data_IF_173896142627
#
_entry.id   IF_173896142627
#
_cell.length_a   1.000
_cell.length_b   1.000
_cell.length_c   1.000
_cell.angle_alpha   90.00
_cell.angle_beta   90.00
_cell.angle_gamma   90.00
#
_symmetry.space_group_name_H-M   'P 1'
#
loop_
_entity.id
_entity.type
_entity.pdbx_description
1 polymer ?
#
# COMPACT_ATOMS: atom_id res chain seq x y z
N UNK A 1 51.83 -18.76 41.36
CA UNK A 1 51.60 -17.56 40.41
C UNK A 1 50.72 -17.46 39.26
N UNK A 2 49.55 -17.26 39.30
CA UNK A 2 48.36 -17.23 38.47
C UNK A 2 48.64 -15.76 37.82
N UNK A 3 49.14 -15.85 36.22
CA UNK A 3 48.94 -15.06 35.77
C UNK A 3 47.95 -14.41 35.53
N UNK A 4 46.26 -13.67 36.42
CA UNK A 4 45.67 -13.29 35.12
C UNK A 4 45.70 -11.79 34.32
N UNK A 5 45.27 -12.14 33.47
CA UNK A 5 45.86 -11.34 32.03
C UNK A 5 44.11 -10.56 31.86
N UNK A 6 44.27 -9.53 32.51
CA UNK A 6 43.13 -8.27 32.38
C UNK A 6 41.94 -8.74 31.14
N UNK A 7 41.02 -8.89 31.28
CA UNK A 7 39.86 -9.20 30.26
C UNK A 7 39.62 -7.54 30.22
N UNK A 8 40.41 -7.72 28.61
CA UNK A 8 40.01 -6.31 28.16
C UNK A 8 38.79 -6.38 27.58
N UNK A 9 37.70 -5.79 28.14
CA UNK A 9 36.50 -5.32 28.01
C UNK A 9 36.58 -4.51 26.29
N UNK A 10 35.97 -6.09 25.24
CA UNK A 10 35.66 -6.01 24.08
C UNK A 10 34.36 -5.46 23.64
N UNK A 11 34.01 -4.50 23.22
CA UNK A 11 32.95 -4.06 22.45
C UNK A 11 32.33 -4.46 21.07
N UNK A 12 31.48 -4.35 20.98
CA UNK A 12 31.20 -4.52 19.56
C UNK A 12 30.54 -3.57 18.82
N UNK A 13 31.08 -2.80 17.64
CA UNK A 13 30.05 -1.56 16.70
C UNK A 13 29.13 -2.31 15.62
N UNK A 14 27.81 -1.74 15.61
CA UNK A 14 26.82 -2.69 14.17
C UNK A 14 27.09 -1.16 13.94
N UNK A 15 26.78 -1.16 12.69
CA UNK A 15 26.89 0.08 11.70
C UNK A 15 25.90 -0.31 11.02
N UNK A 16 24.60 0.85 11.04
CA UNK A 16 23.54 0.78 10.18
C UNK A 16 23.39 1.68 9.32
N UNK A 17 24.10 1.97 7.69
CA UNK A 17 24.69 3.82 7.70
C UNK A 17 25.43 4.38 8.36
N UNK A 18 25.04 5.65 8.84
CA UNK A 18 25.79 6.74 9.50
C UNK A 18 25.28 6.01 10.99
N UNK A 19 24.60 5.48 11.65
CA UNK A 19 24.14 5.03 12.55
C UNK A 19 25.09 3.64 13.44
N UNK A 20 25.68 4.31 14.49
CA UNK A 20 26.80 2.68 15.18
C UNK A 20 25.90 2.95 16.65
N UNK A 21 25.36 1.22 16.73
CA UNK A 21 24.77 0.87 17.58
C UNK A 21 26.49 -0.15 18.77
N UNK A 22 26.80 -0.08 19.97
CA UNK A 22 27.54 -0.32 20.45
C UNK A 22 26.95 -1.37 21.67
N UNK A 23 27.71 -2.67 21.62
CA UNK A 23 27.40 -3.69 22.11
C UNK A 23 28.27 -4.27 23.50
N UNK A 24 28.31 -4.38 24.46
CA UNK A 24 29.59 -4.77 25.48
C UNK A 24 29.52 -6.47 25.16
N UNK A 25 30.55 -6.83 24.66
CA UNK A 25 30.23 -8.51 24.37
C UNK A 25 30.52 -9.35 25.84
N UNK A 26 30.25 -8.87 26.57
CA UNK A 26 30.54 -9.67 27.98
C UNK A 26 28.82 -10.00 28.48
N UNK A 27 28.06 -9.19 27.85
CA UNK A 27 26.54 -9.25 27.78
C UNK A 27 25.70 -9.87 26.58
N UNK A 28 27.00 -10.57 25.88
CA UNK A 28 26.26 -11.14 24.43
C UNK A 28 26.87 -12.74 24.61
N UNK A 29 26.00 -13.83 24.75
CA UNK A 29 26.00 -15.34 24.83
C UNK A 29 26.19 -15.76 23.53
N UNK A 30 25.25 -15.23 22.75
CA UNK A 30 26.21 -15.50 21.27
C UNK A 30 25.72 -14.39 20.52
N UNK A 31 26.02 -14.60 18.93
CA UNK A 31 26.16 -13.62 18.04
C UNK A 31 25.68 -14.50 16.76
N UNK A 32 25.05 -14.82 16.41
CA UNK A 32 24.21 -15.09 15.09
C UNK A 32 24.15 -14.40 14.04
N UNK A 33 24.79 -14.56 12.81
CA UNK A 33 23.91 -14.08 11.96
C UNK A 33 23.61 -14.66 11.02
N UNK A 34 22.44 -15.04 10.93
CA UNK A 34 21.45 -15.45 9.86
C UNK A 34 20.99 -14.62 9.05
N UNK A 35 22.04 -14.18 7.99
CA UNK A 35 21.32 -13.50 6.69
C UNK A 35 19.99 -14.41 6.23
N UNK A 36 19.06 -13.57 6.17
CA UNK A 36 17.87 -13.85 5.04
C UNK A 36 18.19 -14.16 3.99
N UNK A 37 18.09 -15.73 3.47
CA UNK A 37 18.18 -16.53 2.61
C UNK A 37 18.04 -15.43 1.03
N UNK A 38 19.08 -14.12 0.26
CA UNK A 38 18.47 -14.11 -0.84
C UNK A 38 18.30 -15.12 -1.72
N UNK A 39 16.60 -15.54 -2.27
CA UNK A 39 16.36 -16.22 -3.19
C UNK A 39 16.37 -16.15 -4.32
N UNK A 40 16.53 -15.51 -4.70
CA UNK A 40 17.56 -14.62 -6.00
C UNK A 40 18.55 -15.57 -6.70
N UNK A 41 19.24 -15.80 -5.49
CA UNK A 41 20.78 -16.42 -5.69
C UNK A 41 20.32 -17.75 -6.45
N UNK A 42 19.98 -18.26 -5.48
CA UNK A 42 19.30 -19.89 -5.90
C UNK A 42 18.44 -20.06 -6.86
N UNK A 43 17.89 -19.21 -7.68
CA UNK A 43 17.16 -19.39 -8.58
C UNK A 43 17.44 -19.77 -9.92
N UNK A 44 16.87 -20.57 -10.83
CA UNK A 44 17.12 -20.23 -12.61
C UNK A 44 16.01 -19.41 -12.97
N UNK A 45 16.61 -18.52 -13.28
CA UNK A 45 16.22 -17.70 -14.24
C UNK A 45 16.98 -17.65 -15.79
N UNK A 46 16.07 -17.40 -16.26
CA UNK A 46 15.73 -17.24 -17.99
C UNK A 46 15.70 -15.56 -18.30
N UNK A 47 16.82 -15.04 -18.81
CA UNK A 47 16.79 -13.67 -19.43
C UNK A 47 16.13 -13.25 -20.45
N UNK A 48 15.84 -12.29 -20.84
CA UNK A 48 14.96 -11.75 -21.95
C UNK A 48 14.94 -10.30 -22.27
N UNK A 49 14.71 -9.86 -23.17
CA UNK A 49 14.97 -8.23 -23.61
C UNK A 49 13.35 -8.16 -24.96
N UNK A 50 12.75 -7.34 -24.94
CA UNK A 50 11.91 -6.63 -25.96
C UNK A 50 12.54 -5.02 -25.87
N UNK A 51 12.91 -5.19 -26.98
CA UNK A 51 13.73 -3.67 -27.63
C UNK A 51 13.29 -3.52 -29.14
N UNK A 52 12.29 -2.43 -29.02
CA UNK A 52 11.54 -2.08 -30.37
C UNK A 52 12.14 -0.72 -30.54
N UNK A 53 13.29 0.12 -30.74
CA UNK A 53 13.48 1.25 -30.81
C UNK A 53 12.78 2.22 -32.32
N UNK A 54 12.33 1.14 -33.42
CA UNK A 54 11.06 1.90 -34.00
C UNK A 54 10.01 0.85 -34.31
N UNK A 55 8.84 1.28 -34.47
CA UNK A 55 7.78 0.30 -34.47
C UNK A 55 7.89 -0.45 -35.20
N UNK A 56 7.28 -1.85 -34.66
CA UNK A 56 7.35 -3.14 -34.92
C UNK A 56 9.13 -3.70 -35.75
N UNK A 57 9.99 -3.12 -35.30
CA UNK A 57 11.08 -3.30 -35.50
C UNK A 57 11.83 -3.61 -33.94
N UNK A 58 11.95 -4.96 -33.79
CA UNK A 58 12.35 -5.68 -32.45
C UNK A 58 13.79 -6.03 -32.72
N UNK A 59 14.54 -5.56 -32.09
CA UNK A 59 16.11 -5.94 -31.61
C UNK A 59 16.72 -6.37 -30.93
N UNK A 60 18.28 -7.01 -30.64
CA UNK A 60 18.28 -7.58 -29.27
C UNK A 60 19.29 -6.21 -28.60
N UNK A 61 19.52 -5.83 -27.37
CA UNK A 61 20.12 -4.98 -27.01
C UNK A 61 21.61 -6.10 -26.29
N UNK A 62 22.35 -5.16 -26.32
CA UNK A 62 24.33 -5.65 -26.19
C UNK A 62 23.87 -5.66 -24.36
N UNK A 63 24.16 -7.13 -24.09
CA UNK A 63 23.97 -7.34 -22.26
C UNK A 63 25.20 -8.00 -22.28
N UNK A 64 25.81 -7.94 -21.15
CA UNK A 64 26.83 -9.04 -20.53
C UNK A 64 26.41 -8.92 -19.29
N UNK A 65 26.81 -9.91 -18.69
CA UNK A 65 26.80 -10.91 -17.00
C UNK A 65 28.38 -10.69 -16.53
N UNK A 66 28.73 -9.49 -15.28
CA UNK A 66 30.06 -10.15 -14.72
C UNK A 66 29.71 -10.21 -13.19
N UNK A 67 29.95 -11.34 -13.01
CA UNK A 67 29.74 -11.03 -11.05
C UNK A 67 28.48 -10.42 -10.35
N UNK A 68 26.99 -11.04 -11.32
CA UNK A 68 26.04 -10.81 -10.84
C UNK A 68 25.51 -9.11 -11.12
N UNK A 69 26.32 -8.92 -11.85
CA UNK A 69 26.04 -7.37 -12.59
C UNK A 69 25.55 -7.74 -14.25
N UNK A 70 25.01 -6.71 -14.47
CA UNK A 70 24.00 -7.31 -15.72
C UNK A 70 24.53 -5.35 -16.55
N UNK A 71 25.19 -5.27 -17.34
CA UNK A 71 25.30 -4.27 -17.96
C UNK A 71 24.38 -4.21 -19.65
N UNK A 72 23.62 -3.96 -19.44
CA UNK A 72 22.43 -3.19 -20.79
C UNK A 72 22.92 -2.15 -21.06
N UNK A 73 22.96 -2.83 -22.73
CA UNK A 73 23.25 -1.31 -23.85
C UNK A 73 22.17 -1.01 -24.92
N UNK A 74 21.24 0.29 -24.48
CA UNK A 74 20.38 0.37 -25.46
C UNK A 74 21.01 1.28 -26.65
N UNK A 75 21.51 0.97 -28.06
CA UNK A 75 22.15 1.66 -29.00
C UNK A 75 21.68 2.37 -29.60
N UNK A 76 19.91 2.49 -29.60
CA UNK A 76 19.15 3.07 -30.15
C UNK A 76 18.09 3.84 -29.23
N UNK A 77 17.59 5.08 -29.52
CA UNK A 77 16.60 5.52 -28.84
C UNK A 77 15.41 5.29 -28.63
N UNK A 78 14.76 5.04 -27.39
CA UNK A 78 13.11 4.71 -27.67
C UNK A 78 12.16 5.89 -27.60
N UNK A 79 10.79 6.33 -27.52
CA UNK A 79 10.07 7.22 -27.59
C UNK A 79 9.01 6.54 -26.07
N UNK A 80 8.66 5.54 -25.78
CA UNK A 80 7.80 4.74 -25.24
C UNK A 80 8.47 3.47 -24.30
N UNK A 81 8.11 3.99 -22.85
CA UNK A 81 8.52 3.00 -21.76
C UNK A 81 9.00 1.33 -21.78
N UNK A 82 7.73 1.05 -22.62
CA UNK A 82 7.73 -0.53 -22.51
C UNK A 82 8.87 -1.16 -23.81
N UNK A 83 9.22 0.10 -24.73
CA UNK A 83 9.84 -0.19 -25.91
C UNK A 83 11.44 -0.56 -25.76
N UNK A 84 12.11 -0.49 -24.43
CA UNK A 84 13.20 -1.10 -24.00
C UNK A 84 12.98 -1.79 -22.89
N UNK A 85 12.63 -3.14 -22.75
CA UNK A 85 12.40 -4.27 -21.77
C UNK A 85 13.84 -5.05 -21.39
N UNK A 86 13.78 -5.40 -20.22
CA UNK A 86 14.75 -6.39 -19.35
C UNK A 86 13.99 -7.17 -18.75
N UNK A 87 13.69 -8.41 -18.68
CA UNK A 87 13.20 -9.09 -17.80
C UNK A 87 13.69 -10.72 -17.46
N UNK A 88 13.62 -10.98 -16.13
CA UNK A 88 13.93 -12.20 -15.88
C UNK A 88 12.48 -13.18 -15.30
N UNK A 89 12.47 -13.99 -16.05
CA UNK A 89 12.06 -14.79 -15.74
C UNK A 89 12.09 -15.98 -14.52
N UNK A 90 11.64 -16.04 -13.38
CA UNK A 90 12.74 -17.28 -12.49
C UNK A 90 11.66 -18.25 -12.35
N UNK A 91 11.95 -19.68 -11.57
CA UNK A 91 11.45 -20.48 -10.99
C UNK A 91 10.75 -20.14 -9.18
N UNK A 92 11.20 -18.69 -8.50
CA UNK A 92 11.18 -18.52 -7.42
C UNK A 92 9.27 -18.57 -7.38
N UNK A 93 9.06 -19.22 -6.22
CA UNK A 93 7.86 -19.21 -6.05
C UNK A 93 7.90 -18.50 -4.52
N UNK A 94 6.55 -17.80 -4.04
CA UNK A 94 6.05 -16.81 -2.93
C UNK A 94 4.81 -17.59 -2.32
N UNK A 95 4.95 -17.57 -1.53
CA UNK A 95 3.43 -17.84 -0.49
C UNK A 95 3.12 -16.70 0.34
N UNK A 96 1.69 -16.54 0.07
CA UNK A 96 0.49 -15.74 0.46
C UNK A 96 0.43 -15.65 2.33
N UNK A 97 1.53 -16.45 3.34
CA UNK A 97 1.33 -16.57 4.17
C UNK A 97 2.82 -15.96 4.81
N UNK A 98 3.47 -15.65 3.85
CA UNK A 98 5.19 -15.24 4.41
C UNK A 98 5.23 -13.86 4.17
N UNK A 99 5.56 -12.71 4.28
CA UNK A 99 6.52 -11.94 3.93
C UNK A 99 7.97 -11.70 3.01
N UNK A 100 7.87 -10.60 2.47
CA UNK A 100 8.63 -10.56 1.33
C UNK A 100 9.52 -9.11 1.14
N UNK A 101 11.19 -9.06 1.75
CA UNK A 101 11.74 -8.03 0.85
C UNK A 101 12.18 -7.69 -0.70
N UNK A 102 12.30 -6.98 -1.28
CA UNK A 102 12.92 -6.84 -2.41
C UNK A 102 13.96 -5.74 -2.43
N UNK A 103 14.90 -6.20 -3.75
CA UNK A 103 16.27 -4.92 -3.48
C UNK A 103 17.03 -5.25 -5.10
N UNK A 104 17.19 -3.78 -5.61
CA UNK A 104 17.67 -3.78 -6.51
C UNK A 104 18.25 -2.41 -6.63
N UNK A 105 19.73 -2.57 -7.34
CA UNK A 105 20.73 -1.44 -7.60
C UNK A 105 20.49 -1.09 -9.02
N UNK A 106 20.45 -0.14 -9.62
CA UNK A 106 20.62 1.21 -10.99
C UNK A 106 21.50 1.45 -10.90
N UNK A 107 22.15 2.03 -11.89
CA UNK A 107 23.07 2.79 -12.49
C UNK A 107 23.13 2.73 -13.90
N UNK A 108 22.66 4.07 -14.65
CA UNK A 108 22.45 4.58 -15.59
C UNK A 108 23.49 5.78 -16.41
N UNK A 109 24.06 5.19 -17.51
CA UNK A 109 25.12 6.82 -17.86
C UNK A 109 24.51 7.68 -18.18
N UNK A 110 23.20 7.86 -18.42
CA UNK A 110 22.22 8.97 -18.89
C UNK A 110 21.12 8.45 -17.83
N UNK A 111 20.67 10.42 -17.52
CA UNK A 111 19.12 10.31 -17.19
C UNK A 111 18.06 9.77 -18.03
N UNK A 112 17.40 9.09 -17.03
CA UNK A 112 16.24 8.17 -18.09
C UNK A 112 15.27 7.67 -16.76
N UNK A 113 13.88 7.98 -16.88
CA UNK A 113 12.64 7.22 -16.38
C UNK A 113 13.20 5.83 -16.32
N UNK A 114 12.55 4.90 -15.22
CA UNK A 114 12.88 3.09 -15.30
C UNK A 114 11.30 2.78 -14.75
N UNK A 115 10.90 1.72 -15.26
CA UNK A 115 10.10 1.10 -14.58
C UNK A 115 10.87 -0.50 -13.93
N UNK A 116 10.06 -0.58 -12.54
CA UNK A 116 10.46 -1.88 -11.61
C UNK A 116 9.68 -2.31 -11.56
N UNK A 117 9.11 -3.51 -12.10
CA UNK A 117 8.09 -4.46 -11.73
C UNK A 117 8.29 -6.10 -11.30
N UNK A 118 7.40 -6.16 -10.29
CA UNK A 118 7.66 -8.11 -10.02
C UNK A 118 6.59 -8.14 -9.92
N UNK A 119 5.70 -9.31 -10.77
CA UNK A 119 4.73 -10.43 -11.11
C UNK A 119 4.86 -11.52 -11.33
N UNK A 120 3.84 -12.29 -11.37
CA UNK A 120 3.18 -13.39 -11.60
C UNK A 120 3.46 -13.61 -13.52
N UNK A 121 4.33 -14.81 -13.23
CA UNK A 121 4.32 -14.81 -15.14
C UNK A 121 2.92 -15.31 -15.60
N UNK A 122 2.35 -15.01 -16.90
CA UNK A 122 1.40 -15.31 -17.76
C UNK A 122 0.63 -14.35 -16.88
N UNK A 123 0.57 -13.76 -15.98
CA UNK A 123 -0.58 -12.69 -15.19
C UNK A 123 -0.55 -11.83 -14.57
N UNK A 124 0.01 -10.99 -15.51
CA UNK A 124 0.40 -9.12 -14.81
C UNK A 124 -0.98 -8.05 -13.76
N UNK A 125 -1.86 -8.88 -13.86
CA UNK A 125 -2.76 -8.09 -12.90
C UNK A 125 -2.06 -8.76 -10.98
N UNK A 126 -1.48 -9.69 -11.10
CA UNK A 126 -1.23 -10.35 -9.90
C UNK A 126 0.74 -9.89 -10.11
N UNK A 127 1.08 -8.88 -9.38
CA UNK A 127 2.05 -8.23 -9.14
C UNK A 127 2.17 -7.46 -7.56
N UNK A 128 3.60 -7.23 -7.09
CA UNK A 128 4.11 -7.14 -5.56
C UNK A 128 4.39 -5.44 -5.90
N UNK A 129 4.86 -4.98 -7.20
CA UNK A 129 4.55 -3.03 -7.79
C UNK A 129 4.49 -3.06 -8.98
N UNK A 130 4.61 -2.14 -9.52
CA UNK A 130 5.05 -1.70 -10.91
C UNK A 130 5.37 -0.23 -10.42
N UNK A 131 6.58 0.17 -10.68
CA UNK A 131 6.75 1.84 -10.12
C UNK A 131 7.62 2.59 -10.95
N UNK A 132 7.78 3.50 -11.52
CA UNK A 132 8.39 4.25 -12.37
C UNK A 132 9.21 5.20 -11.18
N UNK A 133 10.54 4.93 -11.04
CA UNK A 133 11.60 5.81 -10.91
C UNK A 133 12.84 6.47 -11.92
N UNK A 134 13.43 7.80 -11.50
CA UNK A 134 14.10 8.42 -11.94
C UNK A 134 15.74 8.05 -11.50
N UNK A 135 15.93 7.88 -12.83
CA UNK A 135 17.72 7.43 -12.55
C UNK A 135 18.86 8.65 -12.98
N UNK A 136 19.00 8.90 -12.49
CA UNK A 136 19.88 10.01 -12.85
C UNK A 136 21.34 9.73 -13.47
N UNK A 137 22.25 10.41 -14.27
CA UNK A 137 23.65 10.39 -15.01
C UNK A 137 24.00 10.07 -13.86
N UNK A 138 25.19 8.47 -14.05
CA UNK A 138 26.20 7.83 -13.13
C UNK A 138 26.02 8.13 -11.80
N UNK A 139 24.56 8.13 -11.28
CA UNK A 139 24.55 7.62 -9.95
C UNK A 139 23.25 6.36 -9.76
N UNK A 140 23.83 6.04 -8.94
CA UNK A 140 23.45 4.88 -8.07
C UNK A 140 22.23 5.13 -7.71
N UNK A 141 21.52 4.39 -8.00
CA UNK A 141 19.74 4.14 -7.52
C UNK A 141 19.39 3.31 -6.49
N UNK A 142 19.29 2.91 -5.38
CA UNK A 142 18.89 1.49 -4.58
C UNK A 142 17.45 1.31 -4.69
N UNK A 143 16.44 0.62 -5.07
CA UNK A 143 15.25 0.38 -5.47
C UNK A 143 14.75 -1.01 -4.08
N UNK A 144 14.28 -0.59 -3.11
CA UNK A 144 13.93 -1.37 -1.97
C UNK A 144 12.73 -1.12 -1.62
N UNK A 145 11.94 -2.55 -1.61
CA UNK A 145 10.48 -2.77 -0.52
C UNK A 145 10.78 -3.14 0.56
N UNK A 146 10.39 -3.29 1.67
CA UNK A 146 10.35 -3.86 2.64
C UNK A 146 9.72 -4.46 3.39
N UNK A 147 9.36 -5.37 4.09
CA UNK A 147 7.99 -6.56 4.75
C UNK A 147 6.75 -6.30 3.49
N UNK A 148 6.96 -6.59 2.19
CA UNK A 148 5.82 -6.86 1.73
C UNK A 148 5.02 -7.92 1.69
N UNK A 149 3.63 -7.93 1.96
CA UNK A 149 2.96 -8.83 2.32
C UNK A 149 2.77 -9.93 1.07
N UNK A 150 2.94 -11.38 1.30
CA UNK A 150 3.62 -12.40 0.39
C UNK A 150 1.69 -12.80 -0.52
N UNK A 151 2.31 -13.24 -1.88
CA UNK A 151 1.64 -13.57 -2.74
C UNK A 151 1.88 -14.88 -3.36
N UNK A 152 0.52 -15.51 -3.67
CA UNK A 152 1.33 -17.25 -4.44
C UNK A 152 1.25 -16.71 -5.34
N UNK A 153 2.49 -16.71 -5.91
CA UNK A 153 3.03 -16.61 -7.40
C UNK A 153 4.38 -18.15 -7.56
N UNK A 154 3.85 -19.02 -8.74
CA UNK A 154 4.44 -19.92 -8.93
C UNK A 154 5.84 -19.56 -10.05
N UNK A 155 5.88 -18.10 -10.52
CA UNK A 155 6.95 -18.11 -11.01
C UNK A 155 6.97 -16.71 -10.88
N UNK A 156 7.82 -15.52 -10.15
CA UNK A 156 8.16 -14.27 -9.69
C UNK A 156 8.55 -13.95 -11.41
N UNK A 157 8.20 -13.13 -12.06
CA UNK A 157 9.36 -12.10 -12.87
C UNK A 157 9.56 -10.91 -12.49
N UNK A 158 10.93 -10.66 -12.76
CA UNK A 158 10.68 -9.31 -12.41
C UNK A 158 11.15 -8.53 -13.73
N UNK A 159 10.58 -7.56 -13.95
CA UNK A 159 10.18 -6.40 -15.48
C UNK A 159 11.22 -5.23 -14.99
N UNK A 160 11.71 -5.00 -16.10
CA UNK A 160 12.59 -3.45 -16.04
C UNK A 160 12.69 -2.77 -17.62
N UNK A 161 11.45 -1.62 -17.33
CA UNK A 161 11.49 -0.95 -18.43
C UNK A 161 12.68 0.57 -18.46
N UNK A 162 13.13 0.26 -19.20
CA UNK A 162 14.13 1.52 -19.77
C UNK A 162 13.74 2.46 -21.32
N UNK A 163 12.62 2.41 -21.29
CA UNK A 163 12.25 3.04 -22.64
C UNK A 163 12.00 4.66 -22.10
N UNK A 164 12.34 5.12 -23.61
CA UNK A 164 12.11 6.59 -23.48
C UNK A 164 14.11 7.04 -23.48
N UNK A 165 14.73 5.75 -23.50
CA UNK A 165 15.72 6.48 -23.21
C UNK A 165 16.37 7.53 -24.66
N UNK A 166 17.97 7.43 -24.46
CA UNK A 166 18.50 8.54 -25.78
C UNK A 166 19.42 6.87 -26.22
N UNK A 167 19.66 7.06 -27.23
CA UNK A 167 20.69 6.68 -28.02
C UNK A 167 22.11 6.05 -27.35
N UNK A 168 22.53 5.35 -26.95
CA UNK A 168 23.97 4.50 -26.71
C UNK A 168 23.61 5.31 -24.93
N UNK A 169 22.45 4.87 -24.46
CA UNK A 169 22.03 4.65 -22.74
C UNK A 169 22.57 2.96 -22.59
N UNK A 170 23.63 3.15 -21.38
CA UNK A 170 23.57 2.30 -20.50
C UNK A 170 23.56 2.30 -19.18
N UNK A 171 22.78 0.88 -18.91
CA UNK A 171 22.63 0.78 -17.73
C UNK A 171 23.25 -0.61 -16.88
N UNK A 172 23.41 -0.49 -15.96
CA UNK A 172 23.83 -1.78 -15.25
C UNK A 172 22.75 -1.82 -13.78
N UNK A 173 22.70 -3.50 -13.32
CA UNK A 173 21.52 -3.49 -13.00
C UNK A 173 22.49 -4.78 -11.92
N UNK A 174 22.40 -4.54 -10.44
CA UNK A 174 22.91 -5.16 -9.71
C UNK A 174 21.94 -5.91 -8.36
N UNK A 175 22.89 -6.47 -7.58
CA UNK A 175 22.04 -6.32 -6.07
C UNK A 175 20.94 -6.61 -5.95
N UNK A 176 20.57 -7.73 -7.22
CA UNK A 176 19.23 -8.49 -7.13
C UNK A 176 19.03 -9.05 -5.93
N UNK A 177 17.50 -9.00 -5.21
CA UNK A 177 17.55 -9.55 -4.08
C UNK A 177 15.76 -10.08 -3.85
N UNK A 178 15.40 -10.69 -3.52
CA UNK A 178 14.29 -11.32 -3.20
C UNK A 178 14.68 -12.37 -1.74
N UNK A 179 13.94 -11.24 -0.64
CA UNK A 179 14.14 -12.16 0.61
C UNK A 179 12.97 -12.80 1.51
N UNK A 180 13.32 -13.74 1.82
CA UNK A 180 11.97 -14.13 3.11
C UNK A 180 11.80 -12.84 4.41
N UNK A 181 10.86 -12.24 4.48
CA UNK A 181 10.72 -11.79 5.52
C UNK A 181 9.63 -11.81 6.58
N UNK A 182 9.90 -11.68 8.24
CA UNK A 182 9.22 -11.86 9.02
C UNK A 182 7.97 -10.70 9.15
N UNK A 183 7.25 -10.84 9.31
CA UNK A 183 6.05 -9.47 9.37
C UNK A 183 6.48 -9.80 10.85
N UNK A 184 6.31 -8.08 11.72
CA UNK A 184 6.71 -8.01 13.18
C UNK A 184 5.87 -6.78 12.63
N UNK A 185 4.52 -6.76 13.25
CA UNK A 185 3.19 -6.02 13.77
C UNK A 185 3.09 -4.92 14.68
N UNK A 186 4.61 -5.72 15.78
CA UNK A 186 4.57 -5.04 16.71
C UNK A 186 5.23 -3.80 15.98
N UNK A 187 5.92 -3.75 15.16
CA UNK A 187 6.86 -2.07 15.04
C UNK A 187 6.39 -0.88 14.22
N UNK A 188 4.57 -1.38 14.07
CA UNK A 188 3.71 0.22 13.72
C UNK A 188 3.24 0.37 15.26
N UNK A 189 3.32 -0.01 16.21
CA UNK A 189 2.10 -0.07 17.26
C UNK A 189 2.22 1.48 18.00
N UNK A 190 3.40 2.06 17.78
CA UNK A 190 3.41 3.26 18.78
C UNK A 190 4.29 4.88 17.83
N UNK A 191 4.82 4.42 17.06
CA UNK A 191 5.19 6.02 16.04
C UNK A 191 5.10 6.09 14.93
N UNK A 192 4.60 7.49 14.53
CA UNK A 192 4.26 7.82 13.12
C UNK A 192 5.80 7.77 12.42
N UNK A 193 5.64 7.32 11.41
CA UNK A 193 6.78 7.02 10.39
C UNK A 193 7.85 8.26 10.10
N UNK A 194 7.02 9.12 10.36
CA UNK A 194 7.61 10.69 10.32
C UNK A 194 8.22 11.07 11.24
N UNK A 195 9.83 11.75 10.90
CA UNK A 195 10.21 12.48 12.70
C UNK A 195 9.49 13.57 13.08
N UNK A 196 9.11 14.52 12.28
CA UNK A 196 8.58 15.91 12.50
C UNK A 196 7.42 15.84 12.97
N UNK A 197 6.45 14.69 13.10
CA UNK A 197 5.21 14.48 13.37
C UNK A 197 5.10 14.14 14.91
N UNK A 198 3.63 14.60 15.78
CA UNK A 198 2.86 14.08 16.63
C UNK A 198 1.76 13.56 16.53
N UNK A 199 1.34 12.41 17.43
CA UNK A 199 -0.09 12.05 17.44
C UNK A 199 -0.74 13.24 18.07
N UNK A 200 -1.75 13.66 16.70
CA UNK A 200 -2.90 14.69 17.39
C UNK A 200 -4.53 13.80 18.06
N UNK A 201 -4.52 12.70 16.99
CA UNK A 201 -6.05 12.02 17.72
C UNK A 201 -5.94 10.80 17.57
N UNK A 202 -6.52 10.13 18.48
CA UNK A 202 -6.59 8.49 17.74
C UNK A 202 -7.92 7.86 18.95
N UNK A 203 -7.99 6.73 18.50
CA UNK A 203 -9.36 5.84 18.69
C UNK A 203 -8.20 4.54 19.06
N UNK A 204 -7.81 3.66 19.95
CA UNK A 204 -7.30 2.42 20.21
C UNK A 204 -8.79 1.59 20.40
N UNK A 205 -10.02 2.20 20.69
CA UNK A 205 -10.88 0.87 20.67
C UNK A 205 -10.99 -0.09 21.63
N UNK A 206 -10.32 0.52 22.88
CA UNK A 206 -10.24 -0.17 24.23
C UNK A 206 -11.33 0.28 25.65
N UNK A 207 -12.06 0.64 24.94
CA UNK A 207 -13.45 0.71 25.72
C UNK A 207 -14.52 -0.06 24.95
N UNK A 208 -15.35 -0.72 25.81
CA UNK A 208 -16.65 -1.33 25.30
C UNK A 208 -17.67 -0.82 24.74
N UNK A 209 -17.55 0.68 24.61
CA UNK A 209 -18.77 1.58 23.72
C UNK A 209 -17.85 2.32 22.83
N UNK A 210 -18.49 2.20 21.71
CA UNK A 210 -17.83 3.39 20.83
C UNK A 210 -18.10 4.83 21.38
N UNK A 211 -16.75 5.58 21.25
CA UNK A 211 -17.31 6.93 21.58
C UNK A 211 -17.59 8.14 20.68
N UNK A 212 -18.93 8.07 21.59
CA UNK A 212 -19.89 8.90 20.55
C UNK A 212 -19.51 10.86 20.27
N UNK A 213 -18.05 11.36 21.10
CA UNK A 213 -17.35 12.51 21.08
C UNK A 213 -16.06 12.30 19.66
N UNK A 214 -16.23 11.09 19.31
CA UNK A 214 -14.84 10.22 18.16
C UNK A 214 -16.04 10.45 17.40
N UNK A 215 -16.68 9.14 17.09
CA UNK A 215 -17.64 8.55 16.22
C UNK A 215 -18.76 9.06 16.25
N UNK A 216 -19.52 9.39 15.17
CA UNK A 216 -21.12 9.81 14.77
C UNK A 216 -21.62 8.73 13.42
N UNK A 217 -22.68 8.39 13.65
CA UNK A 217 -23.62 7.60 12.56
C UNK A 217 -23.98 8.43 11.76
N UNK A 218 -24.12 7.94 10.51
CA UNK A 218 -25.02 8.18 9.66
C UNK A 218 -26.07 7.16 9.36
N UNK A 219 -27.45 7.73 9.27
CA UNK A 219 -28.19 6.96 8.83
C UNK A 219 -28.81 7.28 7.43
N UNK A 220 -28.94 6.15 6.69
CA UNK A 220 -29.20 6.04 5.51
C UNK A 220 -30.07 5.28 4.90
N UNK A 221 -31.29 5.34 4.20
CA UNK A 221 -31.57 4.10 3.36
C UNK A 221 -30.80 2.94 2.27
N UNK A 222 -31.20 1.85 2.32
CA UNK A 222 -30.88 1.44 0.95
C UNK A 222 -31.58 2.38 0.01
N UNK A 223 -30.38 1.92 -1.81
CA UNK A 223 -30.11 2.67 -2.29
C UNK A 223 -29.80 4.35 -2.37
N UNK A 224 -29.34 5.11 -1.40
CA UNK A 224 -29.18 6.41 -0.87
C UNK A 224 -27.87 7.23 -1.91
N UNK A 225 -26.87 6.08 -1.56
CA UNK A 225 -25.53 6.31 -3.40
C UNK A 225 -25.19 4.90 -3.78
N UNK A 226 -24.81 5.10 -4.83
CA UNK A 226 -24.57 3.88 -5.76
C UNK A 226 -25.15 2.59 -5.59
N UNK A 227 -26.56 2.81 -5.85
CA UNK A 227 -26.98 1.93 -5.56
C UNK A 227 -27.27 0.86 -4.31
N UNK A 228 -26.60 1.13 -3.41
CA UNK A 228 -26.16 0.19 -2.53
C UNK A 228 -27.21 -0.10 -1.86
N UNK A 229 -27.02 -1.70 -0.87
CA UNK A 229 -28.41 -2.57 -0.52
C UNK A 229 -28.38 -2.38 0.63
N UNK A 230 -27.51 -1.84 1.64
CA UNK A 230 -27.81 -1.49 2.74
C UNK A 230 -28.83 -0.62 3.20
N UNK A 231 -28.86 -0.86 4.28
CA UNK A 231 -29.84 0.74 5.54
C UNK A 231 -28.53 0.77 6.49
N UNK A 232 -28.57 1.90 6.11
CA UNK A 232 -27.30 2.24 7.76
C UNK A 232 -28.17 3.31 8.69
N UNK A 233 -27.68 2.92 9.96
CA UNK A 233 -28.28 2.91 11.01
C UNK A 233 -27.51 3.42 12.41
N UNK A 234 -28.06 3.59 13.24
CA UNK A 234 -27.57 4.59 14.49
C UNK A 234 -27.06 3.16 15.31
N UNK A 235 -26.51 2.59 16.11
CA UNK A 235 -25.80 1.83 16.76
C UNK A 235 -26.75 0.29 16.83
N UNK A 236 -28.22 0.21 16.28
CA UNK A 236 -28.68 -1.35 16.24
C UNK A 236 -29.99 -1.56 14.91
N UNK A 237 -30.15 -2.24 14.76
CA UNK A 237 -30.88 -2.42 13.49
C UNK A 237 -32.48 -2.31 14.71
N UNK A 238 -33.66 -2.28 14.30
CA UNK A 238 -35.02 -2.24 14.70
C UNK A 238 -35.55 -3.34 15.38
N UNK A 239 -34.74 -4.23 15.49
CA UNK A 239 -34.78 -6.00 16.80
C UNK A 239 -33.70 -5.81 17.36
N UNK A 240 -32.89 -4.63 17.46
CA UNK A 240 -32.28 -4.54 18.72
C UNK A 240 -30.53 -4.97 18.44
N UNK A 241 -30.09 -5.70 17.16
CA UNK A 241 -28.81 -6.21 16.57
C UNK A 241 -28.28 -4.45 16.34
N UNK A 242 -26.34 -4.70 16.75
CA UNK A 242 -26.10 -4.08 17.02
C UNK A 242 -24.99 -3.75 15.16
N UNK A 243 -24.96 -2.67 14.82
CA UNK A 243 -24.52 -2.34 13.21
C UNK A 243 -23.41 -2.34 13.47
N UNK A 244 -22.25 -1.51 14.90
CA UNK A 244 -21.00 -1.02 14.95
C UNK A 244 -20.74 -1.68 16.73
N UNK A 245 -20.53 -2.35 17.31
CA UNK A 245 -19.65 -1.72 18.91
C UNK A 245 -18.03 -1.78 18.91
N UNK A 246 -17.90 -1.39 19.51
CA UNK A 246 -15.85 -1.64 20.33
C UNK A 246 -16.00 -2.71 21.44
N UNK A 247 -15.60 -3.87 21.23
CA UNK A 247 -15.45 -4.86 21.85
C UNK A 247 -13.77 -5.47 21.72
N UNK A 248 -13.55 -6.16 22.43
CA UNK A 248 -12.20 -7.07 22.27
C UNK A 248 -10.80 -6.19 22.07
N UNK A 249 -10.83 -4.51 22.31
CA UNK A 249 -10.16 -4.10 21.83
C UNK A 249 -10.12 -3.64 20.38
N UNK A 250 -10.80 -3.99 19.74
CA UNK A 250 -11.11 -3.19 18.31
C UNK A 250 -12.68 -2.77 18.19
N UNK A 251 -12.66 -1.48 17.26
CA UNK A 251 -14.16 -1.70 16.74
C UNK A 251 -14.68 -2.70 15.48
N UNK A 252 -16.04 -3.31 15.80
CA UNK A 252 -16.64 -4.04 14.73
C UNK A 252 -17.54 -3.51 13.82
N UNK A 253 -17.30 -2.94 12.54
CA UNK A 253 -18.52 -2.97 11.80
C UNK A 253 -19.25 -4.19 11.39
N UNK A 254 -20.70 -4.20 11.50
CA UNK A 254 -21.11 -5.59 11.27
C UNK A 254 -22.34 -5.14 10.14
N UNK A 255 -22.23 -6.13 9.10
CA UNK A 255 -23.53 -5.91 7.78
C UNK A 255 -23.83 -7.40 7.72
N UNK A 256 -25.40 -7.10 8.10
CA UNK A 256 -26.21 -8.68 8.52
C UNK A 256 -27.65 -8.12 8.21
N UNK A 257 -28.48 -9.41 7.26
CA UNK A 257 -29.69 -9.66 7.05
C UNK A 257 -30.87 -9.45 8.16
N UNK A 258 -31.71 -8.70 8.47
CA UNK A 258 -32.99 -8.83 9.32
C UNK A 258 -33.67 -8.56 8.58
N UNK A 259 -34.91 -9.87 8.55
CA UNK A 259 -36.05 -9.68 7.41
C UNK A 259 -35.37 -9.74 6.02
N UNK A 260 -36.27 -8.36 5.49
CA UNK A 260 -36.37 -8.54 3.97
C UNK A 260 -34.63 -7.35 3.69
N UNK A 261 -34.16 -6.37 4.58
CA UNK A 261 -33.68 -5.55 4.75
C UNK A 261 -31.52 -6.27 5.18
N UNK A 262 -30.79 -5.62 4.41
CA UNK A 262 -29.91 -5.68 4.91
C UNK A 262 -29.14 -4.40 5.82
N UNK A 263 -28.96 -4.48 7.19
CA UNK A 263 -28.10 -3.28 7.47
C UNK A 263 -26.84 -3.34 7.97
N UNK A 264 -26.06 -2.26 8.25
CA UNK A 264 -24.45 -1.98 8.81
C UNK A 264 -24.34 -0.72 9.11
N UNK A 265 -23.57 0.03 9.49
CA UNK A 265 -23.00 1.30 9.61
C UNK A 265 -22.03 2.04 8.59
N UNK A 266 -22.19 3.19 9.24
CA UNK A 266 -20.98 4.07 8.59
C UNK A 266 -20.86 5.40 9.67
N UNK A 267 -19.47 5.21 10.02
CA UNK A 267 -19.20 5.96 11.11
C UNK A 267 -18.23 7.09 10.55
N UNK A 268 -18.47 8.18 10.99
CA UNK A 268 -18.11 9.36 10.98
C UNK A 268 -16.52 10.13 11.93
N UNK A 269 -15.25 9.99 11.80
CA UNK A 269 -14.82 9.96 12.54
C UNK A 269 -14.51 12.07 12.91
N UNK A 270 -14.11 12.08 14.05
CA UNK A 270 -14.21 13.77 14.25
C UNK A 270 -14.63 14.89 13.29
N UNK A 271 -15.63 14.68 13.36
CA UNK A 271 -16.67 15.07 11.75
C UNK A 271 -16.66 16.76 12.30
N UNK A 272 -16.51 17.40 13.14
CA UNK A 272 -17.32 18.57 13.57
C UNK A 272 -15.65 19.51 13.04
N UNK A 273 -14.36 19.01 13.19
CA UNK A 273 -13.65 19.52 13.09
C UNK A 273 -12.64 19.12 12.02
N UNK A 274 -12.64 17.87 11.76
CA UNK A 274 -11.17 17.08 11.38
C UNK A 274 -10.14 17.45 10.88
N UNK A 275 -9.46 17.01 9.90
CA UNK A 275 -8.04 17.37 10.26
C UNK A 275 -7.61 17.80 8.64
N UNK A 276 -6.77 19.01 8.76
CA UNK A 276 -6.01 19.07 7.51
C UNK A 276 -4.58 18.92 7.81
N UNK A 277 -4.41 18.03 6.64
CA UNK A 277 -2.79 17.32 6.31
C UNK A 277 -2.55 16.77 8.03
N UNK A 278 -1.30 15.75 7.54
CA UNK A 278 -0.80 15.00 8.52
C UNK A 278 -0.31 13.12 7.59
N UNK A 279 -0.20 12.52 8.86
CA UNK A 279 -0.03 11.71 8.80
C UNK A 279 -1.59 10.65 9.27
N UNK A 280 -2.28 9.99 8.48
CA UNK A 280 -3.55 9.20 9.06
C UNK A 280 -3.33 7.50 8.96
N UNK A 281 -3.69 6.97 9.81
CA UNK A 281 -3.72 5.27 9.41
C UNK A 281 -4.49 4.40 10.48
N UNK A 282 -5.17 3.48 9.79
CA UNK A 282 -6.12 2.91 10.50
C UNK A 282 -5.66 1.16 10.47
N UNK A 283 -5.78 0.59 11.12
CA UNK A 283 -5.09 -0.87 11.18
C UNK A 283 -6.54 -1.79 11.02
N UNK A 284 -6.84 -2.35 9.79
CA UNK A 284 -7.97 -2.80 9.46
C UNK A 284 -7.85 -4.23 8.73
N UNK A 285 -8.83 -5.17 9.49
CA UNK A 285 -9.18 -6.56 8.58
C UNK A 285 -10.31 -6.41 8.03
N UNK A 286 -10.29 -6.73 7.23
CA UNK A 286 -11.30 -6.60 5.80
C UNK A 286 -12.54 -7.43 6.05
N UNK A 287 -13.94 -7.19 5.40
CA UNK A 287 -14.97 -8.56 5.23
C UNK A 287 -14.88 -9.20 4.54
N UNK A 288 -15.31 -10.77 4.77
CA UNK A 288 -15.13 -11.56 4.01
C UNK A 288 -16.35 -12.06 3.20
N UNK A 289 -16.39 -11.74 1.82
CA UNK A 289 -17.77 -12.31 0.62
C UNK A 289 -18.05 -11.61 0.19
N UNK A 290 -18.51 -12.24 -1.42
CA UNK A 290 -18.80 -11.37 -1.83
C UNK A 290 -20.22 -10.71 -2.30
N UNK A 291 -19.95 -9.15 -2.67
CA UNK A 291 -21.29 -8.27 -2.40
C UNK A 291 -20.62 -6.99 -0.88
N UNK A 292 -19.30 -7.33 -0.99
CA UNK A 292 -18.78 -6.36 0.27
C UNK A 292 -18.34 -5.30 -0.42
N UNK A 293 -18.34 -4.28 0.57
CA UNK A 293 -17.76 -3.27 -0.16
C UNK A 293 -17.17 -2.67 0.87
N UNK A 294 -16.26 -2.32 1.32
CA UNK A 294 -15.78 -1.62 2.99
C UNK A 294 -14.73 -0.42 2.54
N UNK A 295 -14.51 0.53 2.86
CA UNK A 295 -13.72 1.72 3.00
C UNK A 295 -13.74 2.19 4.13
N UNK A 296 -12.26 2.92 4.17
CA UNK A 296 -11.33 3.87 4.77
C UNK A 296 -11.66 5.05 3.89
N UNK A 297 -12.12 6.13 4.28
CA UNK A 297 -11.83 7.47 3.51
C UNK A 297 -12.18 8.78 4.00
N UNK A 298 -12.32 9.48 3.23
CA UNK A 298 -12.50 11.21 4.18
C UNK A 298 -13.27 12.00 3.33
N UNK A 299 -13.78 13.05 3.83
CA UNK A 299 -15.04 14.17 3.24
C UNK A 299 -14.15 15.21 3.81
N UNK A 300 -14.47 16.05 2.93
CA UNK A 300 -14.59 17.48 4.12
C UNK A 300 -15.65 17.78 4.90
N UNK A 301 -15.01 19.13 6.33
CA UNK A 301 -16.41 18.76 7.01
C UNK A 301 -17.09 20.08 6.33
N UNK A 302 -16.68 20.79 5.42
CA UNK A 302 -17.59 22.18 4.57
C UNK A 302 -17.43 21.41 3.24
N UNK A 303 -18.35 20.80 2.89
CA UNK A 303 -18.83 20.24 1.47
C UNK A 303 -19.80 21.26 0.65
N UNK A 304 -18.97 21.68 -0.73
CA UNK A 304 -19.76 22.42 -1.60
C UNK A 304 -20.39 21.55 -2.27
N UNK A 305 -20.49 20.50 -2.51
CA UNK A 305 -21.44 18.93 -2.97
C UNK A 305 -19.79 18.53 -4.04
N UNK A 306 -20.25 17.25 -4.16
CA UNK A 306 -19.50 15.91 -4.85
C UNK A 306 -19.73 16.29 -6.65
N UNK A 307 -18.40 16.09 -7.25
CA UNK A 307 -17.31 15.56 -6.95
C UNK A 307 -16.19 17.04 -6.43
N UNK A 308 -16.56 18.27 -6.60
CA UNK A 308 -16.26 19.33 -6.61
C UNK A 308 -15.81 19.63 -5.12
N UNK A 309 -15.92 19.27 -4.16
CA UNK A 309 -15.75 19.17 -2.49
C UNK A 309 -14.45 18.25 -2.24
N UNK A 310 -14.17 17.54 -3.24
CA UNK A 310 -12.83 16.72 -2.58
C UNK A 310 -13.10 15.36 -2.19
N UNK A 311 -12.34 13.94 -2.36
CA UNK A 311 -12.99 12.67 -1.38
C UNK A 311 -11.23 12.18 -1.70
N UNK A 312 -10.75 11.86 -0.83
CA UNK A 312 -9.84 10.78 -0.61
C UNK A 312 -10.06 9.18 0.16
N UNK A 313 -9.89 8.34 -0.86
CA UNK A 313 -10.23 7.20 -0.50
C UNK A 313 -8.70 6.63 -0.32
N UNK A 314 -8.93 6.08 1.11
CA UNK A 314 -7.29 5.64 1.85
C UNK A 314 -7.41 4.32 1.16
N UNK A 315 -8.48 3.09 1.48
CA UNK A 315 -9.08 1.81 1.45
C UNK A 315 -10.28 1.84 1.04
N UNK A 316 -10.59 0.75 -0.48
CA UNK A 316 -11.21 0.43 -0.82
C UNK A 316 -11.15 -0.94 -1.29
N UNK A 317 -12.10 -2.36 -0.94
CA UNK A 317 -12.04 -3.37 -1.66
C UNK A 317 -13.35 -3.74 -2.10
N UNK A 318 -13.76 -4.60 -3.33
CA UNK A 318 -14.56 -5.45 -3.23
C UNK A 318 -14.94 -6.48 -3.34
N UNK A 319 -15.39 -7.65 -2.19
CA UNK A 319 -15.43 -8.88 -1.84
C UNK A 319 -15.35 -10.15 -3.60
N UNK A 320 -16.02 -9.10 -4.67
CA UNK A 320 -15.97 -10.23 -5.74
C UNK A 320 -14.03 -10.06 -5.86
N UNK A 321 -13.23 -9.29 -5.93
CA UNK A 321 -12.08 -9.49 -6.61
C UNK A 321 -11.39 -9.05 -4.91
N UNK A 322 -10.99 -10.21 -4.04
CA UNK A 322 -10.31 -10.58 -2.86
C UNK A 322 -9.40 -10.18 -3.25
N UNK A 323 -8.77 -9.12 -1.64
CA UNK A 323 -7.56 -8.92 -1.51
C UNK A 323 -6.99 -8.04 -2.62
N UNK A 324 -7.54 -7.54 -3.44
CA UNK A 324 -7.38 -6.65 -4.43
C UNK A 324 -8.09 -5.13 -3.65
N UNK A 325 -7.21 -3.91 -2.95
CA UNK A 325 -7.43 -2.93 -2.98
C UNK A 325 -7.02 -1.56 -3.24
N UNK A 326 -8.15 -0.67 -3.18
CA UNK A 326 -7.49 0.78 -4.23
C UNK A 326 -7.70 1.34 -3.03
N UNK A 327 -7.06 2.68 -3.51
CA UNK A 327 -6.93 4.11 -3.37
C UNK A 327 -7.12 5.01 -4.45
N UNK A 328 -8.05 5.90 -4.20
CA UNK A 328 -8.40 7.18 -5.09
C UNK A 328 -8.73 8.78 -4.50
N UNK A 329 -8.74 9.39 -5.63
CA UNK A 329 -8.90 10.47 -5.50
C UNK A 329 -9.71 11.07 -6.22
N UNK A 330 -10.75 11.54 -5.58
CA UNK A 330 -11.87 12.04 -6.45
C UNK A 330 -11.96 13.71 -6.52
N UNK A 331 -12.04 14.82 -7.13
CA UNK A 331 -12.66 16.20 -7.34
C UNK A 331 -13.14 16.53 -8.62
N UNK A 332 -13.37 17.65 -8.93
CA UNK A 332 -14.48 17.95 -9.88
C UNK A 332 -13.68 17.68 -11.43
N UNK A 333 -12.69 17.95 -11.33
CA UNK A 333 -11.58 17.49 -12.88
C UNK A 333 -11.19 15.55 -12.74
N UNK A 334 -10.93 15.45 -11.49
CA UNK A 334 -11.12 13.83 -11.43
C UNK A 334 -11.82 13.37 -11.03
N UNK A 335 -12.82 12.43 -11.41
CA UNK A 335 -14.24 11.85 -10.78
C UNK A 335 -14.67 10.23 -11.18
N UNK A 336 -15.12 9.72 -10.42
CA UNK A 336 -15.07 8.20 -11.18
C UNK A 336 -16.17 8.76 -12.56
N UNK A 337 -17.97 9.57 -12.40
CA UNK A 337 -18.63 9.42 -13.24
C UNK A 337 -18.19 10.11 -14.72
N UNK A 338 -16.96 10.80 -15.10
CA UNK A 338 -15.97 11.00 -16.03
C UNK A 338 -15.36 9.85 -16.24
N UNK A 339 -14.92 8.96 -15.64
CA UNK A 339 -13.76 8.17 -15.47
C UNK A 339 -12.65 8.81 -15.66
N UNK A 340 -12.51 9.30 -14.99
CA UNK A 340 -11.11 10.37 -14.64
C UNK A 340 -10.34 10.28 -13.32
N UNK A 341 -11.07 10.16 -12.46
CA UNK A 341 -10.54 9.63 -11.11
C UNK A 341 -9.23 8.93 -11.14
N UNK A 342 -8.24 9.37 -9.82
CA UNK A 342 -7.03 8.73 -9.49
C UNK A 342 -6.84 7.91 -8.69
N UNK A 343 -6.97 6.94 -9.42
CA UNK A 343 -6.78 5.67 -9.18
C UNK A 343 -5.46 4.47 -9.12
N UNK A 344 -5.40 3.70 -7.92
CA UNK A 344 -4.41 2.41 -7.97
C UNK A 344 -4.43 1.26 -7.37
N UNK A 345 -4.78 0.67 -7.66
CA UNK A 345 -4.72 -0.98 -6.99
C UNK A 345 -3.82 -1.78 -6.86
N UNK A 346 -3.81 -2.55 -6.11
CA UNK A 346 -2.67 -3.30 -5.70
C UNK A 346 -3.47 -4.66 -4.66
N UNK A 347 -2.52 -6.08 -4.78
CA UNK A 347 -2.57 -6.96 -3.86
C UNK A 347 -2.50 -6.76 -2.65
N UNK A 348 -3.27 -6.33 -1.55
CA UNK A 348 -2.95 -7.16 -0.21
C UNK A 348 -4.14 -8.46 0.10
N UNK A 349 -2.43 -9.04 0.14
CA UNK A 349 -2.70 -10.87 0.71
C UNK A 349 -3.16 -10.65 2.00
N UNK A 350 -4.37 -11.38 2.32
CA UNK A 350 -4.80 -11.37 3.68
C UNK A 350 -5.71 -10.34 4.24
N UNK A 351 -5.76 -9.51 3.53
CA UNK A 351 -6.99 -8.19 3.76
C UNK A 351 -7.98 -8.89 4.55
N UNK A 352 -8.77 -9.93 3.89
CA UNK A 352 -10.09 -10.61 4.39
C UNK A 352 -9.39 -11.49 5.89
N UNK A 353 -8.40 -11.75 5.85
CA UNK A 353 -8.19 -12.83 7.27
C UNK A 353 -7.27 -12.35 8.35
N UNK A 354 -6.21 -11.13 7.88
CA UNK A 354 -5.51 -10.66 9.03
C UNK A 354 -5.79 -8.64 9.12
N UNK A 355 -5.19 -8.07 9.84
CA UNK A 355 -5.34 -6.89 9.78
C UNK A 355 -4.18 -6.39 9.14
N UNK A 356 -4.14 -5.14 8.46
CA UNK A 356 -3.58 -4.44 7.78
C UNK A 356 -3.68 -3.13 7.82
N UNK A 357 -2.15 -2.50 7.64
CA UNK A 357 -2.56 -1.01 7.96
C UNK A 357 -2.38 -0.31 6.59
N UNK A 358 -3.58 0.74 6.80
CA UNK A 358 -3.78 1.51 5.54
C UNK A 358 -3.73 2.79 5.97
N UNK A 359 -2.74 3.57 4.95
CA UNK A 359 -2.09 4.92 5.81
C UNK A 359 -2.39 6.17 4.56
N UNK A 360 -2.56 7.02 4.59
CA UNK A 360 -2.10 8.48 4.01
C UNK A 360 -0.98 9.38 4.60
N UNK A 361 -0.02 9.99 3.96
CA UNK A 361 0.35 10.97 3.86
C UNK A 361 0.00 12.01 3.19
N UNK A 362 -0.61 13.53 3.35
CA UNK A 362 -1.07 14.48 2.79
C UNK A 362 -0.79 15.58 3.50
N UNK A 363 -0.15 16.31 2.34
CA UNK A 363 0.43 17.68 2.73
C UNK A 363 -0.20 19.24 1.97
N UNK A 364 0.36 20.00 1.62
CA UNK A 364 0.38 20.86 0.79
C UNK A 364 0.21 20.28 -0.79
N UNK A 365 1.52 19.81 -0.78
CA UNK A 365 2.21 19.58 -2.10
C UNK A 365 0.83 18.31 -2.54
N UNK A 366 1.23 17.04 -1.95
CA UNK A 366 0.91 15.77 -2.31
C UNK A 366 -0.30 15.01 -1.24
N UNK A 367 -0.72 14.45 -1.98
CA UNK A 367 -1.46 13.12 -1.28
C UNK A 367 -0.82 11.83 -1.83
N UNK A 368 -0.47 11.27 -0.74
CA UNK A 368 0.59 9.75 -0.71
C UNK A 368 -0.25 8.69 0.30
N UNK A 369 -0.67 7.45 -0.47
CA UNK A 369 -1.17 6.33 0.06
C UNK A 369 -0.45 5.42 0.62
N UNK A 370 -0.70 4.64 1.30
CA UNK A 370 0.04 3.46 1.52
C UNK A 370 -0.49 1.85 2.03
N UNK A 371 -0.22 0.56 1.99
CA UNK A 371 -0.74 -0.34 2.55
C UNK A 371 0.74 -1.02 3.11
N UNK A 372 0.66 -1.24 4.54
CA UNK A 372 1.94 -1.67 5.20
C UNK A 372 3.07 -1.48 4.98
N UNK A 373 2.94 -0.12 5.34
CA UNK A 373 3.88 0.74 4.36
C UNK A 373 4.45 0.96 3.21
N UNK A 374 4.10 0.07 2.12
CA UNK A 374 4.06 0.49 0.50
C UNK A 374 2.82 1.28 0.10
N UNK A 375 3.97 1.86 -0.69
CA UNK A 375 3.15 3.26 -1.45
C UNK A 375 2.33 2.87 -2.38
N UNK A 376 1.06 3.24 -2.40
CA UNK A 376 0.53 2.29 -3.07
C UNK A 376 -0.16 3.55 -4.32
N UNK A 377 -1.07 5.00 -3.84
CA UNK A 377 -1.17 6.03 -4.86
C UNK A 377 0.01 7.40 -4.41
N UNK A 378 0.23 8.13 -5.40
CA UNK A 378 0.42 9.44 -5.27
C UNK A 378 0.06 10.22 -6.63
N UNK A 379 -0.70 11.57 -5.57
CA UNK A 379 -1.73 12.61 -6.09
C UNK A 379 -0.75 13.76 -6.09
N UNK A 380 0.11 14.65 -6.99
CA UNK A 380 0.53 16.23 -6.66
C UNK A 380 -0.47 16.93 -6.93
N UNK A 381 -0.29 18.10 -5.94
CA UNK A 381 -0.77 19.22 -6.27
C UNK A 381 -0.12 19.60 -7.49
N UNK A 382 -1.12 20.71 -8.63
CA UNK A 382 -0.55 21.02 -9.75
C UNK A 382 -0.08 22.54 -9.41
N UNK A 383 -0.18 23.47 -8.14
CA UNK A 383 0.30 24.76 -7.68
C UNK A 383 -0.51 25.78 -8.58
N UNK A 384 -1.41 25.09 -9.39
CA UNK A 384 -2.17 26.16 -9.91
C UNK A 384 -3.72 26.92 -9.39
N UNK A 385 -3.45 26.71 -8.12
CA UNK A 385 -4.43 27.10 -6.79
C UNK A 385 -5.85 27.18 -7.54
N UNK A 386 -6.34 25.88 -8.57
CA UNK A 386 -7.65 25.08 -8.51
C UNK A 386 -8.25 24.53 -7.98
N UNK A 387 -9.32 24.67 -7.29
CA UNK A 387 -10.03 23.69 -6.42
C UNK A 387 -10.71 22.72 -7.56
N UNK A 388 -10.45 22.97 -8.62
CA UNK A 388 -11.23 21.50 -9.69
C UNK A 388 -10.35 20.47 -9.85
N UNK A 389 -8.77 20.69 -9.43
CA UNK A 389 -8.33 19.57 -9.57
C UNK A 389 -7.29 19.55 -8.17
N UNK A 390 -7.78 20.21 -7.18
CA UNK A 390 -6.80 19.93 -5.73
C UNK A 390 -7.66 20.72 -4.55
N UNK A 391 -8.71 20.47 -4.11
CA UNK A 391 -10.02 20.97 -3.35
C UNK A 391 -9.14 20.58 -1.67
N UNK A 392 -8.09 19.47 -1.77
CA UNK A 392 -7.42 19.19 -0.68
C UNK A 392 -7.01 19.95 -0.03
N UNK A 393 -6.82 21.41 0.36
CA UNK A 393 -6.64 22.36 1.00
C UNK A 393 -7.64 22.89 2.42
N UNK A 394 -8.18 21.65 3.02
CA UNK A 394 -9.21 21.98 4.19
C UNK A 394 -9.30 21.21 4.46
N UNK A 395 -9.75 21.02 5.97
CA UNK A 395 -10.44 20.45 6.79
C UNK A 395 -11.26 19.10 5.86
N UNK A 396 -11.01 17.38 6.36
CA UNK A 396 -11.43 16.51 5.93
C UNK A 396 -11.76 15.37 7.57
N UNK A 397 -12.62 14.85 7.37
CA UNK A 397 -12.68 13.83 8.58
C UNK A 397 -13.21 12.50 7.68
N UNK A 398 -12.07 11.51 9.03
CA UNK A 398 -12.30 10.24 8.42
C UNK A 398 -13.33 9.22 7.94
N UNK A 399 -13.65 8.69 7.73
CA UNK A 399 -15.11 7.39 7.33
C UNK A 399 -14.53 6.04 7.65
N UNK A 400 -15.44 5.31 7.95
CA UNK A 400 -15.01 4.15 8.18
C UNK A 400 -16.48 3.33 7.75
N UNK A 401 -17.07 2.63 6.88
CA UNK A 401 -18.06 1.92 6.61
C UNK A 401 -17.72 0.57 5.73
N UNK A 402 -18.95 -0.47 5.51
CA UNK A 402 -19.27 -1.67 5.18
C UNK A 402 -20.75 -1.40 4.22
N UNK A 403 -20.34 -1.16 2.79
CA UNK A 403 -21.25 -1.03 1.67
C UNK A 403 -21.91 -2.95 1.77
N UNK A 404 -22.88 -2.95 0.90
CA UNK A 404 -23.36 -4.34 0.48
C UNK A 404 -24.25 -4.16 -0.66
N UNK A 405 -23.28 -4.47 -1.83
CA UNK A 405 -23.76 -4.59 -3.28
C UNK A 405 -23.24 -3.41 -3.93
N UNK A 406 -24.62 -3.03 -4.47
CA UNK A 406 -24.37 -0.76 -5.42
C UNK A 406 -23.40 -1.82 -6.87
N UNK A 407 -23.34 -0.33 -7.12
CA UNK A 407 -22.55 -0.39 -8.44
C UNK A 407 -21.38 -1.14 -8.54
N UNK A 408 -20.60 -0.75 -7.62
CA UNK A 408 -19.16 -1.76 -7.52
C UNK A 408 -19.15 -2.94 -6.89
N UNK A 409 -19.98 -2.73 -5.35
CA UNK A 409 -19.48 -4.33 -4.41
C UNK A 409 -20.66 -5.29 -5.44
N UNK A 410 -21.46 -5.07 -5.71
CA UNK A 410 -22.75 -5.49 -6.25
C UNK A 410 -22.54 -6.16 -7.90
N UNK A 411 -21.41 -5.49 -8.55
CA UNK A 411 -21.67 -5.34 -10.26
C UNK A 411 -21.18 -7.00 -10.85
N UNK A 412 -21.27 -8.00 -10.04
CA UNK A 412 -20.76 -9.59 -10.39
C UNK A 412 -22.04 -10.56 -9.58
N UNK A 413 -23.46 -9.71 -8.70
CA UNK A 413 -23.83 -9.76 -8.01
C UNK A 413 -23.63 -10.20 -6.30
N UNK A 414 -23.94 -10.08 -5.23
CA UNK A 414 -24.14 -10.68 -4.12
C UNK A 414 -24.69 -11.93 -3.38
N UNK A 415 -23.13 -12.84 -3.03
CA UNK A 415 -23.85 -13.92 -2.17
C UNK A 415 -24.49 -13.63 -0.74
N UNK A 416 -25.76 -13.85 -0.50
CA UNK A 416 -26.43 -13.61 0.46
C UNK A 416 -25.81 -14.39 2.09
N UNK A 417 -25.52 -15.65 1.43
CA UNK A 417 -24.58 -16.75 2.47
C UNK A 417 -23.57 -16.25 2.94
N UNK A 418 -23.01 -15.39 2.76
CA UNK A 418 -21.67 -14.46 3.19
C UNK A 418 -22.20 -13.79 4.79
N UNK A 419 -23.35 -13.73 4.80
CA UNK A 419 -24.01 -12.92 5.90
C UNK A 419 -24.50 -13.81 6.97
N UNK A 420 -23.85 -13.05 8.41
CA UNK A 420 -23.50 -12.04 8.89
C UNK A 420 -21.55 -11.61 8.48
N UNK A 421 -21.50 -10.78 8.55
CA UNK A 421 -19.86 -10.19 8.12
C UNK A 421 -18.94 -9.44 8.94
N UNK A 422 -18.37 -9.22 9.34
CA UNK A 422 -17.50 -8.19 9.88
C UNK A 422 -16.01 -7.43 9.47
N UNK A 423 -16.31 -5.93 9.31
CA UNK A 423 -15.22 -5.27 9.52
C UNK A 423 -14.49 -4.98 10.70
N UNK A 424 -13.48 -5.26 11.11
CA UNK A 424 -12.36 -5.34 12.45
C UNK A 424 -11.43 -4.09 12.29
N UNK A 425 -11.62 -3.25 13.24
CA UNK A 425 -10.30 -2.10 13.29
C UNK A 425 -9.78 -2.05 14.52
N UNK A 426 -8.68 -1.85 14.21
CA UNK A 426 -7.53 -1.60 16.01
C UNK A 426 -7.56 -0.55 16.36
N UNK A 427 -7.36 0.22 15.38
CA UNK A 427 -7.33 1.74 15.48
C UNK A 427 -7.27 2.59 14.32
N UNK A 428 -7.28 4.25 14.92
CA UNK A 428 -7.27 5.24 14.03
C UNK A 428 -6.52 6.18 14.75
N UNK A 429 -5.42 6.96 13.91
CA UNK A 429 -4.31 7.36 14.61
C UNK A 429 -4.04 8.26 13.48
N UNK A 430 -4.15 9.55 13.95
CA UNK A 430 -3.52 11.10 13.32
C UNK A 430 -2.33 11.59 14.04
N UNK A 431 -1.93 12.12 13.00
CA UNK A 431 -0.34 12.39 13.52
C UNK A 431 -0.56 14.02 12.78
N UNK A 432 -0.05 15.04 13.02
CA UNK A 432 0.48 16.44 12.11
C UNK A 432 1.86 16.61 12.41
N UNK A 433 2.31 17.36 11.38
CA UNK A 433 3.79 17.98 11.52
C UNK A 433 4.03 18.93 13.19
N UNK A 434 5.00 18.85 13.73
CA UNK A 434 5.19 19.70 15.05
C UNK A 434 5.16 20.85 14.93
#
# INVERSE_FOLDING_TARGET
MTCSLPVMAQSMSIYQGEQQTFFNLSEIDSIRFNPTPNMWLNTNSTLGFYYAPGWNQTTDPACTEKNGTYTLTLSKATSEQWQAQMYFVTDLKTDAHRNYGFRIKLCANKALPATVKLNQKGNDKLYYFEERIPLKANEDYIFERQDMPGLDMDSVVLVLDFGGNRTNTTVNISSIALTETEYDSSKHKESCPLPDYRLVWSDEFSTRVLNSARWTYQEADAGWVNHELQTYVKGKSPKGTKVAESSDGTLKIYTFREGSKVYSARLYGNRSVGFKYGYIEARIKLPKGKGTWPAWWMMPVNSSGWPACGEIDIMEEVGVDPNRVSSSIHCLAYNHPNHTQKTHEMYCVGAEEGFHIYAIEWTEDYIRTYVDGTEQLYFENDHLDNNDTWPFNKAFYPILNVAWGGDWGGYAGVDESALPLTMEVDYVRVWQKK
#
